data_IF_758936855768
#
_entry.id   IF_758936855768
#
_cell.length_a   1.000
_cell.length_b   1.000
_cell.length_c   1.000
_cell.angle_alpha   90.00
_cell.angle_beta   90.00
_cell.angle_gamma   90.00
#
_symmetry.space_group_name_H-M   'P 1'
#
loop_
_entity.id
_entity.type
_entity.pdbx_description
1 polymer ?
#
# COMPACT_ATOMS: atom_id res chain seq x y z
N UNK A 1 17.82 -45.23 -17.96
CA UNK A 1 17.01 -43.96 -18.59
C UNK A 1 17.98 -43.26 -18.73
N UNK A 2 18.64 -42.76 -19.84
CA UNK A 2 19.33 -41.18 -19.46
C UNK A 2 17.80 -40.68 -19.70
N UNK A 3 17.62 -39.48 -18.59
CA UNK A 3 16.54 -38.15 -18.96
C UNK A 3 17.12 -37.43 -20.27
N UNK A 4 16.23 -37.43 -21.62
CA UNK A 4 16.98 -36.47 -22.08
C UNK A 4 16.68 -35.29 -21.74
N UNK A 5 17.23 -34.10 -21.58
CA UNK A 5 17.88 -32.88 -20.81
C UNK A 5 16.73 -31.72 -22.49
N UNK A 6 15.17 -31.86 -22.14
CA UNK A 6 14.41 -30.73 -23.12
C UNK A 6 15.57 -29.41 -22.80
N UNK A 7 16.18 -29.19 -23.31
CA UNK A 7 16.98 -28.24 -23.63
C UNK A 7 15.97 -27.02 -25.02
N UNK A 8 15.70 -26.11 -23.87
CA UNK A 8 14.81 -25.09 -24.68
C UNK A 8 15.74 -23.72 -24.55
N UNK A 9 15.53 -23.27 -26.00
CA UNK A 9 16.01 -21.64 -26.21
C UNK A 9 15.48 -20.82 -26.16
N UNK A 10 15.20 -19.54 -25.04
CA UNK A 10 14.01 -18.38 -24.80
C UNK A 10 15.12 -17.42 -26.02
N UNK A 11 14.05 -17.06 -26.40
CA UNK A 11 14.38 -15.90 -27.43
C UNK A 11 13.07 -14.39 -27.15
N UNK A 12 13.46 -13.59 -26.85
CA UNK A 12 13.07 -12.36 -26.15
C UNK A 12 12.95 -10.70 -27.24
N UNK A 13 12.07 -10.42 -28.01
CA UNK A 13 11.82 -9.31 -28.43
C UNK A 13 11.07 -8.41 -28.31
N UNK A 14 10.98 -6.89 -28.31
CA UNK A 14 9.96 -6.05 -28.43
C UNK A 14 9.67 -5.58 -29.70
N UNK A 15 8.47 -5.41 -29.89
CA UNK A 15 7.83 -4.86 -30.58
C UNK A 15 7.07 -3.52 -30.70
N UNK A 16 7.49 -2.80 -30.95
CA UNK A 16 6.45 -0.88 -31.28
C UNK A 16 4.85 -1.41 -31.99
N UNK A 17 4.32 -1.20 -31.76
CA UNK A 17 2.76 -1.31 -32.34
C UNK A 17 1.62 -2.17 -31.56
N UNK A 18 0.98 -2.87 -32.83
CA UNK A 18 -0.13 -3.78 -32.44
C UNK A 18 0.27 -5.10 -32.22
N UNK A 19 -0.06 -6.00 -31.64
CA UNK A 19 -0.04 -7.05 -31.16
C UNK A 19 0.33 -8.18 -32.38
N UNK A 20 1.15 -8.56 -32.74
CA UNK A 20 1.04 -9.62 -34.04
C UNK A 20 0.09 -10.54 -33.89
N UNK A 21 -0.42 -11.34 -35.25
CA UNK A 21 -1.14 -12.02 -35.44
C UNK A 21 -0.71 -13.12 -35.52
N UNK A 22 -0.21 -14.41 -34.25
CA UNK A 22 0.23 -15.38 -33.80
C UNK A 22 -1.06 -16.95 -34.20
N UNK A 23 -2.32 -16.58 -34.22
CA UNK A 23 -3.05 -17.39 -34.96
C UNK A 23 -2.93 -17.63 -36.42
N UNK A 24 -2.30 -16.51 -37.31
CA UNK A 24 -1.67 -17.00 -38.70
C UNK A 24 -0.18 -17.78 -38.71
N UNK A 25 -0.01 -17.40 -37.68
CA UNK A 25 1.33 -18.36 -37.74
C UNK A 25 1.34 -19.57 -37.03
N UNK A 26 0.09 -20.08 -36.83
CA UNK A 26 -0.49 -21.62 -36.40
C UNK A 26 -0.25 -22.02 -35.12
N UNK A 27 0.03 -20.98 -34.55
CA UNK A 27 -0.27 -20.74 -32.55
C UNK A 27 -1.71 -20.82 -32.32
N UNK A 28 -1.94 -21.64 -31.30
CA UNK A 28 -3.47 -21.23 -30.77
C UNK A 28 -3.56 -20.59 -29.31
N UNK A 29 -4.05 -19.77 -29.20
CA UNK A 29 -4.56 -19.15 -27.81
C UNK A 29 -4.58 -19.93 -26.73
N UNK A 30 -4.15 -19.91 -25.62
CA UNK A 30 -4.84 -20.58 -24.67
C UNK A 30 -5.51 -19.34 -23.63
N UNK A 31 -6.65 -19.13 -23.53
CA UNK A 31 -7.44 -18.22 -22.89
C UNK A 31 -7.83 -18.88 -21.03
N UNK A 32 -6.97 -17.63 -20.93
CA UNK A 32 -7.16 -17.92 -19.20
C UNK A 32 -7.82 -16.86 -18.28
N UNK A 33 -8.20 -17.40 -17.03
CA UNK A 33 -9.71 -16.24 -16.50
C UNK A 33 -8.93 -15.20 -16.12
N UNK A 34 -7.53 -14.98 -16.20
CA UNK A 34 -6.56 -14.03 -15.27
C UNK A 34 -5.70 -13.65 -15.85
N UNK A 35 -5.84 -12.84 -17.18
CA UNK A 35 -4.88 -12.57 -17.57
C UNK A 35 -4.09 -11.07 -17.12
N UNK A 36 -4.31 -10.86 -16.34
CA UNK A 36 -3.45 -9.36 -16.04
C UNK A 36 -2.61 -10.14 -15.06
N UNK A 37 -1.13 -9.93 -14.86
CA UNK A 37 -0.62 -10.35 -14.26
C UNK A 37 0.18 -8.71 -13.23
N UNK A 38 0.47 -9.33 -12.22
CA UNK A 38 0.99 -8.46 -11.01
C UNK A 38 2.25 -9.16 -10.84
N UNK A 39 3.53 -8.83 -10.50
CA UNK A 39 4.68 -9.14 -10.09
C UNK A 39 5.29 -7.89 -9.71
N UNK A 40 5.76 -7.97 -7.67
CA UNK A 40 6.11 -7.30 -6.65
C UNK A 40 7.80 -7.58 -7.04
N UNK A 41 8.63 -7.05 -6.79
CA UNK A 41 9.46 -7.33 -6.50
C UNK A 41 10.31 -6.83 -5.02
N UNK A 42 10.65 -7.58 -4.47
CA UNK A 42 11.33 -7.26 -3.39
C UNK A 42 12.55 -7.10 -3.18
N UNK A 43 13.56 -5.92 -2.67
CA UNK A 43 14.89 -5.71 -1.89
C UNK A 43 14.71 -5.39 -1.06
N UNK A 44 16.43 -4.98 -0.64
CA UNK A 44 17.22 -4.66 0.43
C UNK A 44 16.11 -3.28 0.26
N UNK A 45 16.23 -2.37 1.89
CA UNK A 45 15.84 -1.19 1.64
C UNK A 45 16.74 -0.57 1.43
N UNK A 46 17.91 -0.34 1.63
CA UNK A 46 19.57 1.00 1.18
C UNK A 46 19.73 -0.27 -0.16
N UNK A 47 20.13 -1.39 -0.15
CA UNK A 47 20.98 -2.00 -1.37
C UNK A 47 19.70 -2.35 -2.63
N UNK A 48 18.68 -1.99 -2.72
CA UNK A 48 17.82 -2.26 -3.41
C UNK A 48 17.62 -3.40 -3.96
N UNK A 49 17.59 -3.73 -5.35
CA UNK A 49 17.52 -5.41 -6.16
C UNK A 49 18.43 -6.13 -5.76
N UNK A 50 18.74 -7.10 -5.06
CA UNK A 50 19.73 -8.14 -4.80
C UNK A 50 20.34 -8.81 -5.77
N UNK A 51 21.92 -8.70 -5.63
CA UNK A 51 22.81 -9.12 -7.05
C UNK A 51 22.61 -10.54 -7.44
N UNK A 52 22.15 -10.70 -8.75
CA UNK A 52 22.08 -12.24 -9.22
C UNK A 52 20.67 -12.78 -8.41
N UNK A 53 19.98 -12.63 -8.15
CA UNK A 53 18.93 -12.86 -7.40
C UNK A 53 17.40 -11.97 -7.66
N UNK A 54 16.20 -12.91 -7.77
CA UNK A 54 15.04 -11.90 -8.11
C UNK A 54 14.19 -12.65 -6.70
N UNK A 55 13.74 -11.98 -5.79
CA UNK A 55 12.34 -12.04 -4.57
C UNK A 55 11.30 -11.52 -5.19
N UNK A 56 10.34 -12.23 -5.32
CA UNK A 56 9.39 -11.79 -5.88
C UNK A 56 7.11 -12.29 -5.40
N UNK A 57 6.81 -11.42 -5.78
CA UNK A 57 5.56 -11.92 -5.45
C UNK A 57 4.46 -11.55 -6.58
N UNK A 58 4.04 -12.83 -7.92
CA UNK A 58 3.25 -12.40 -8.52
C UNK A 58 1.43 -13.10 -8.02
N UNK A 59 0.73 -12.38 -8.32
CA UNK A 59 -0.78 -12.66 -8.60
C UNK A 59 -1.35 -12.38 -9.76
N UNK A 60 -2.46 -13.10 -10.07
CA UNK A 60 -3.20 -13.04 -11.15
C UNK A 60 -4.94 -12.69 -10.89
N UNK A 61 -5.17 -11.83 -12.01
CA UNK A 61 -6.52 -10.83 -11.62
C UNK A 61 -7.33 -11.04 -12.50
N UNK A 62 -8.62 -10.82 -13.30
CA UNK A 62 -9.45 -10.83 -14.21
C UNK A 62 -9.45 -8.74 -14.44
N UNK A 63 -9.55 -8.15 -13.53
CA UNK A 63 -10.06 -6.80 -13.42
C UNK A 63 -8.36 -5.87 -13.76
N UNK A 64 -8.56 -5.43 -14.73
CA UNK A 64 -7.34 -4.26 -14.83
C UNK A 64 -6.99 -3.09 -14.08
N UNK A 65 -8.00 -2.90 -13.23
CA UNK A 65 -8.04 -1.88 -12.17
C UNK A 65 -7.64 -2.44 -10.82
N UNK A 66 -7.06 -3.54 -11.02
CA UNK A 66 -6.51 -4.71 -9.62
C UNK A 66 -5.10 -4.33 -9.36
N UNK A 67 -4.50 -3.35 -10.10
CA UNK A 67 -2.78 -3.07 -10.12
C UNK A 67 -3.02 -2.62 -8.79
N UNK A 68 -1.76 -2.90 -7.84
CA UNK A 68 -1.27 -3.12 -6.76
C UNK A 68 -1.05 -1.88 -6.01
N UNK A 69 -2.32 -0.99 -6.18
CA UNK A 69 -1.59 0.40 -5.84
C UNK A 69 -1.90 0.67 -4.04
N UNK A 70 -2.52 -0.49 -3.38
CA UNK A 70 -1.94 -0.70 -2.00
C UNK A 70 -1.94 -1.98 -1.15
N UNK A 71 -0.79 -2.74 -1.09
CA UNK A 71 -0.41 -3.78 -0.80
C UNK A 71 -1.82 -4.21 0.48
N UNK A 72 -2.77 -5.23 0.12
CA UNK A 72 -3.64 -6.22 0.99
C UNK A 72 -2.80 -7.18 1.52
N UNK A 73 -2.97 -7.62 2.99
CA UNK A 73 -2.25 -8.29 3.16
C UNK A 73 -2.92 -9.87 2.74
N UNK A 74 -4.17 -9.96 3.02
CA UNK A 74 -4.91 -11.17 2.16
C UNK A 74 -5.30 -11.43 0.63
N UNK A 75 -4.14 -10.63 -0.31
CA UNK A 75 -4.29 -10.81 -1.52
C UNK A 75 -3.24 -12.32 -1.67
N UNK A 76 -3.83 -13.39 -2.60
CA UNK A 76 -3.41 -14.37 -2.62
C UNK A 76 -2.11 -13.99 -3.74
N UNK A 77 -1.07 -15.18 -3.52
CA UNK A 77 -0.09 -14.54 -4.85
C UNK A 77 1.01 -15.89 -5.05
N UNK A 78 1.39 -15.60 -5.77
CA UNK A 78 2.97 -17.02 -5.88
C UNK A 78 4.12 -16.30 -5.67
N UNK A 79 4.92 -16.26 -4.39
CA UNK A 79 6.26 -16.15 -4.15
C UNK A 79 6.91 -17.12 -4.76
N UNK A 80 8.31 -16.05 -5.24
CA UNK A 80 9.05 -16.63 -6.28
C UNK A 80 10.36 -16.28 -5.49
N UNK A 81 11.59 -17.29 -5.55
CA UNK A 81 12.75 -17.08 -5.47
C UNK A 81 13.59 -17.36 -6.65
N UNK A 82 14.15 -16.80 -7.42
CA UNK A 82 14.77 -17.07 -8.53
C UNK A 82 16.32 -16.63 -8.21
N UNK A 83 16.91 -17.64 -8.38
CA UNK A 83 18.97 -18.00 -8.06
C UNK A 83 19.62 -17.92 -9.32
N UNK A 84 19.95 -16.64 -10.23
CA UNK A 84 21.00 -16.85 -11.28
C UNK A 84 22.38 -17.65 -10.78
N UNK A 85 23.23 -17.93 -11.22
CA UNK A 85 24.19 -18.64 -11.28
C UNK A 85 25.02 -17.21 -10.77
N UNK A 86 26.11 -17.51 -9.69
CA UNK A 86 26.95 -16.52 -9.26
C UNK A 86 28.08 -16.13 -9.94
N UNK A 87 28.83 -16.71 -11.32
CA UNK A 87 29.40 -15.99 -12.70
C UNK A 87 28.58 -16.48 -13.49
N UNK A 88 29.19 -15.81 -14.70
CA UNK A 88 28.50 -15.81 -16.19
C UNK A 88 29.02 -17.30 -16.75
N UNK A 89 30.31 -17.98 -16.10
CA UNK A 89 30.86 -18.80 -16.52
C UNK A 89 30.57 -20.46 -16.01
N UNK A 90 29.44 -20.08 -15.13
CA UNK A 90 29.00 -21.15 -14.65
C UNK A 90 28.24 -22.04 -15.36
N UNK A 91 28.32 -23.11 -15.41
CA UNK A 91 27.08 -24.12 -16.31
C UNK A 91 26.06 -24.45 -15.18
N UNK A 92 26.12 -23.94 -14.36
CA UNK A 92 24.80 -24.36 -12.98
C UNK A 92 23.31 -23.50 -13.43
N UNK A 93 22.53 -24.37 -13.37
CA UNK A 93 21.48 -24.19 -13.63
C UNK A 93 20.70 -23.39 -13.13
N UNK A 94 19.97 -21.91 -13.46
CA UNK A 94 19.19 -21.37 -12.86
C UNK A 94 18.36 -21.98 -11.57
N UNK A 95 18.14 -21.64 -10.47
CA UNK A 95 17.22 -22.12 -10.03
C UNK A 95 15.80 -21.41 -9.37
N UNK A 96 14.47 -21.82 -9.48
CA UNK A 96 13.49 -21.56 -9.22
C UNK A 96 12.43 -21.48 -8.32
N UNK A 97 12.18 -21.22 -6.85
CA UNK A 97 11.63 -21.68 -5.92
C UNK A 97 10.16 -21.18 -6.26
N UNK A 98 8.97 -21.87 -5.58
CA UNK A 98 7.70 -20.95 -5.81
C UNK A 98 7.03 -21.27 -5.28
N UNK A 99 5.83 -21.11 -4.59
CA UNK A 99 4.75 -20.74 -3.31
C UNK A 99 3.76 -20.38 -3.44
N UNK A 100 2.61 -20.81 -2.96
CA UNK A 100 0.93 -20.24 -2.91
C UNK A 100 0.90 -19.79 -1.64
N UNK A 101 0.49 -18.51 -1.15
CA UNK A 101 0.48 -18.01 -0.35
C UNK A 101 -0.20 -16.96 -0.20
N UNK A 102 0.13 -15.87 0.92
CA UNK A 102 -0.46 -14.24 1.03
C UNK A 102 0.62 -13.00 1.18
N UNK A 103 0.20 -12.21 0.68
CA UNK A 103 1.06 -11.21 1.20
C UNK A 103 1.73 -11.22 2.50
N UNK A 104 0.58 -11.21 3.25
CA UNK A 104 0.48 -11.02 4.71
C UNK A 104 1.15 -11.90 5.73
N UNK A 105 1.33 -13.22 4.86
CA UNK A 105 2.35 -14.39 5.47
C UNK A 105 3.60 -14.24 5.00
N UNK A 106 3.87 -13.03 3.88
CA UNK A 106 5.63 -13.04 3.63
C UNK A 106 5.82 -11.61 4.13
N UNK A 107 4.97 -10.69 4.16
CA UNK A 107 5.86 -9.37 4.45
C UNK A 107 6.26 -8.91 5.48
N UNK A 108 5.13 -9.73 6.82
CA UNK A 108 5.79 -9.31 7.99
C UNK A 108 7.59 -10.66 8.17
N UNK A 109 7.82 -11.66 7.22
CA UNK A 109 8.52 -12.69 7.68
C UNK A 109 9.69 -11.24 6.81
N UNK A 110 9.43 -10.88 5.68
CA UNK A 110 10.72 -10.18 4.57
C UNK A 110 11.03 -9.20 5.64
N UNK A 111 10.36 -8.13 6.23
CA UNK A 111 10.31 -6.99 7.30
C UNK A 111 11.15 -7.19 8.95
N UNK A 112 11.32 -8.60 8.67
CA UNK A 112 12.10 -8.54 10.13
C UNK A 112 12.89 -9.86 9.84
N UNK A 113 13.98 -9.28 10.45
CA UNK A 113 14.86 -10.90 10.42
C UNK A 113 15.04 -12.03 11.14
N UNK A 114 14.29 -11.89 12.61
CA UNK A 114 13.91 -12.58 13.97
C UNK A 114 12.41 -13.15 13.20
N UNK A 115 12.08 -13.01 12.72
CA UNK A 115 10.82 -13.95 11.85
C UNK A 115 11.70 -14.63 11.19
N UNK A 116 12.94 -15.15 10.58
CA UNK A 116 13.42 -16.24 9.82
C UNK A 116 13.67 -17.52 10.78
N UNK A 117 14.40 -17.15 11.85
CA UNK A 117 14.45 -18.29 13.04
C UNK A 117 13.42 -18.80 13.67
N UNK A 118 12.73 -17.36 13.79
CA UNK A 118 11.36 -18.18 14.11
C UNK A 118 10.00 -19.02 14.23
N UNK A 119 10.28 -18.65 12.28
CA UNK A 119 9.39 -19.03 11.42
C UNK A 119 9.97 -20.43 11.31
N UNK A 120 11.11 -21.00 11.11
CA UNK A 120 11.92 -22.17 11.12
C UNK A 120 11.18 -22.93 12.35
N UNK A 121 11.61 -22.35 13.13
CA UNK A 121 11.23 -23.46 14.67
C UNK A 121 9.80 -24.03 14.74
N UNK A 122 9.08 -22.91 14.41
CA UNK A 122 7.66 -22.95 14.68
C UNK A 122 7.07 -24.22 13.62
N UNK A 123 7.28 -24.26 12.60
CA UNK A 123 6.71 -25.15 11.04
C UNK A 123 7.10 -26.26 11.21
N UNK A 124 8.45 -26.49 11.66
CA UNK A 124 9.11 -28.01 11.59
C UNK A 124 8.54 -28.61 12.81
N UNK A 125 7.54 -28.26 13.54
CA UNK A 125 6.63 -28.77 14.56
C UNK A 125 5.37 -29.22 14.40
N UNK A 126 4.67 -28.43 13.56
CA UNK A 126 3.19 -28.86 13.32
C UNK A 126 2.92 -29.02 11.96
N UNK A 127 3.23 -28.94 11.10
CA UNK A 127 3.11 -28.83 9.54
C UNK A 127 3.02 -30.21 8.67
N UNK A 128 2.99 -30.64 8.15
CA UNK A 128 2.83 -31.93 7.46
C UNK A 128 3.24 -31.86 5.75
N UNK A 129 3.21 -30.00 5.36
CA UNK A 129 3.43 -29.30 4.40
C UNK A 129 4.38 -28.95 5.00
N UNK A 130 5.96 -29.19 4.02
CA UNK A 130 7.19 -28.41 3.99
C UNK A 130 6.67 -26.72 3.42
N UNK A 131 6.19 -26.11 4.40
CA UNK A 131 5.91 -24.31 3.81
C UNK A 131 7.39 -23.94 4.39
N UNK A 132 7.43 -22.77 4.37
CA UNK A 132 8.85 -21.32 3.90
C UNK A 132 9.69 -21.45 3.95
N UNK A 133 9.74 -22.13 5.48
CA UNK A 133 11.53 -22.55 5.67
C UNK A 133 12.53 -22.68 4.72
N UNK A 134 12.49 -23.81 3.58
CA UNK A 134 13.45 -23.71 2.83
C UNK A 134 13.31 -21.98 1.93
N UNK A 135 12.51 -21.33 1.70
CA UNK A 135 12.70 -20.11 0.82
C UNK A 135 13.04 -19.55 1.42
N UNK A 136 12.50 -19.06 2.76
CA UNK A 136 13.20 -18.20 3.60
C UNK A 136 14.81 -18.41 4.05
N UNK A 137 15.00 -19.87 4.63
CA UNK A 137 15.92 -19.96 4.53
C UNK A 137 17.12 -19.77 3.35
N UNK A 138 17.10 -20.39 2.04
CA UNK A 138 17.44 -19.75 1.33
C UNK A 138 17.67 -18.57 0.81
N UNK A 139 16.68 -17.27 1.54
CA UNK A 139 17.01 -16.09 1.73
C UNK A 139 17.76 -15.92 2.24
N UNK A 140 17.93 -16.11 3.91
CA UNK A 140 18.68 -15.81 4.62
C UNK A 140 20.06 -16.67 4.68
N UNK A 141 20.32 -17.61 3.75
CA UNK A 141 22.20 -18.29 3.56
C UNK A 141 21.96 -17.18 2.20
N UNK A 142 21.77 -15.98 2.06
CA UNK A 142 22.16 -15.56 0.65
C UNK A 142 22.40 -14.11 0.91
N UNK A 143 21.92 -13.67 1.76
CA UNK A 143 21.94 -12.22 1.96
C UNK A 143 22.00 -11.89 3.69
N UNK A 144 22.99 -11.51 4.25
CA UNK A 144 23.51 -11.33 5.94
C UNK A 144 23.20 -9.79 6.21
N UNK A 145 22.50 -9.04 5.62
CA UNK A 145 22.40 -7.43 6.06
C UNK A 145 21.07 -6.62 5.98
N UNK A 146 20.27 -7.04 5.32
CA UNK A 146 19.01 -5.74 4.98
C UNK A 146 17.78 -6.74 5.47
N UNK A 147 16.42 -5.64 5.69
CA UNK A 147 15.59 -6.22 6.13
C UNK A 147 14.85 -6.07 4.30
N UNK A 148 14.17 -7.26 3.85
CA UNK A 148 13.59 -6.92 2.28
C UNK A 148 12.14 -6.21 2.58
N UNK A 149 12.50 -5.51 1.57
CA UNK A 149 10.97 -4.53 1.35
C UNK A 149 10.40 -4.64 -0.18
N UNK A 150 8.91 -4.38 -0.43
CA UNK A 150 8.53 -4.20 -1.88
C UNK A 150 8.80 -2.79 -2.25
N UNK A 151 9.82 -3.11 -3.28
CA UNK A 151 10.50 -1.88 -4.23
C UNK A 151 10.30 -1.60 -5.29
N UNK A 152 9.36 -2.09 -6.18
CA UNK A 152 8.68 -2.15 -7.37
C UNK A 152 7.80 -3.45 -8.22
N UNK A 153 6.68 -2.77 -8.80
CA UNK A 153 5.95 -3.92 -9.50
C UNK A 153 6.07 -3.46 -10.89
N UNK A 154 5.20 -4.78 -11.46
CA UNK A 154 5.27 -4.53 -12.94
C UNK A 154 3.39 -4.97 -12.96
N UNK A 155 2.97 -4.41 -13.83
CA UNK A 155 1.39 -4.69 -14.09
C UNK A 155 1.29 -4.87 -15.79
N UNK A 156 0.50 -6.13 -16.17
CA UNK A 156 0.55 -6.05 -17.51
C UNK A 156 -0.02 -6.99 -17.93
N UNK A 157 -1.18 -6.97 -18.80
CA UNK A 157 -1.91 -7.87 -19.54
C UNK A 157 -1.10 -9.16 -20.33
N UNK A 158 -1.84 -10.75 -20.19
CA UNK A 158 -0.24 -11.19 -20.80
C UNK A 158 -1.40 -12.33 -21.56
N UNK A 159 -1.21 -12.38 -23.09
CA UNK A 159 -1.70 -13.51 -23.61
C UNK A 159 -0.72 -15.11 -23.60
N UNK A 160 -1.08 -16.22 -23.76
CA UNK A 160 -0.31 -17.43 -23.91
C UNK A 160 -0.58 -18.45 -24.92
N UNK A 161 0.30 -18.68 -25.83
CA UNK A 161 0.10 -19.12 -27.06
C UNK A 161 1.29 -20.43 -27.11
N UNK A 162 0.52 -21.58 -27.71
CA UNK A 162 0.55 -22.81 -27.69
C UNK A 162 0.77 -23.06 -28.69
N UNK A 163 1.55 -24.50 -29.40
CA UNK A 163 1.82 -25.86 -30.62
C UNK A 163 2.29 -26.23 -29.83
N UNK A 164 2.40 -27.87 -30.49
CA UNK A 164 3.10 -28.87 -30.25
C UNK A 164 4.58 -29.63 -29.36
N UNK A 165 5.15 -27.89 -29.96
CA UNK A 165 6.83 -27.62 -29.58
C UNK A 165 7.14 -26.29 -29.09
N UNK A 166 6.53 -25.43 -29.30
CA UNK A 166 6.60 -23.90 -29.22
C UNK A 166 5.59 -23.67 -28.59
N UNK A 167 6.18 -22.66 -27.37
CA UNK A 167 5.06 -21.22 -26.14
C UNK A 167 5.55 -20.31 -26.44
N UNK A 168 4.66 -19.12 -26.69
CA UNK A 168 5.26 -17.91 -26.73
C UNK A 168 3.57 -16.88 -25.43
N UNK A 169 4.58 -16.23 -25.17
CA UNK A 169 3.59 -15.26 -24.23
C UNK A 169 3.84 -13.65 -24.69
N UNK A 170 2.35 -13.13 -25.27
CA UNK A 170 2.32 -11.84 -25.35
C UNK A 170 2.08 -10.73 -24.21
N UNK A 171 2.91 -10.08 -23.69
CA UNK A 171 2.59 -8.93 -22.60
C UNK A 171 2.52 -7.56 -23.54
N UNK A 172 1.32 -6.77 -23.03
CA UNK A 172 0.56 -5.79 -22.95
C UNK A 172 0.26 -4.91 -22.14
N UNK A 173 0.59 -3.38 -22.76
CA UNK A 173 -0.01 -2.79 -21.21
C UNK A 173 0.89 -2.56 -20.51
N UNK A 174 1.92 -2.43 -20.22
CA UNK A 174 3.19 -2.97 -19.40
C UNK A 174 3.37 -1.55 -18.71
N UNK A 175 2.93 -1.38 -17.35
CA UNK A 175 3.12 -0.28 -16.40
C UNK A 175 3.97 -1.12 -15.00
N UNK A 176 4.58 0.56 -14.92
CA UNK A 176 5.63 0.14 -13.75
C UNK A 176 5.21 0.96 -12.41
N UNK A 177 5.43 0.49 -11.29
CA UNK A 177 5.11 0.78 -10.33
C UNK A 177 6.53 0.73 -9.11
N UNK A 178 6.46 2.17 -8.61
CA UNK A 178 7.73 2.14 -7.32
C UNK A 178 6.56 1.86 -6.01
N UNK A 179 7.19 0.96 -5.08
CA UNK A 179 6.51 1.22 -3.40
C UNK A 179 7.18 2.53 -2.31
N UNK A 180 6.39 2.92 -1.53
CA UNK A 180 6.37 4.01 -0.53
C UNK A 180 5.68 3.13 0.45
N UNK A 181 6.49 3.51 1.88
CA UNK A 181 5.77 3.03 3.08
C UNK A 181 5.19 4.43 3.56
N UNK A 182 3.65 4.28 4.37
CA UNK A 182 3.27 5.54 4.99
C UNK A 182 2.48 4.61 5.85
N UNK A 183 2.78 4.48 7.26
CA UNK A 183 2.65 4.57 8.60
C UNK A 183 2.45 2.89 8.22
N UNK A 184 2.18 1.85 8.22
CA UNK A 184 1.52 0.15 8.01
C UNK A 184 1.47 -0.16 6.97
N UNK A 185 0.95 0.78 5.93
CA UNK A 185 0.52 0.69 4.68
C UNK A 185 2.05 0.51 3.55
N UNK A 186 1.83 -0.68 2.69
CA UNK A 186 2.72 -0.09 1.48
C UNK A 186 1.91 0.28 0.17
N UNK A 187 2.22 1.21 0.03
CA UNK A 187 1.38 2.18 -1.45
C UNK A 187 2.35 2.22 -2.08
N UNK A 188 1.87 1.47 -3.70
CA UNK A 188 2.43 1.51 -5.08
C UNK A 188 1.84 2.64 -5.86
N UNK A 189 2.58 3.36 -6.50
CA UNK A 189 2.70 4.59 -7.23
C UNK A 189 2.83 4.56 -8.69
N UNK A 190 2.45 4.65 -9.96
CA UNK A 190 2.48 4.31 -11.30
C UNK A 190 4.02 5.35 -11.23
N UNK A 191 4.89 5.05 -11.56
CA UNK A 191 6.29 5.71 -11.94
C UNK A 191 6.22 6.05 -13.51
N UNK A 192 6.12 5.33 -14.58
CA UNK A 192 6.15 5.38 -15.89
C UNK A 192 4.20 5.43 -16.45
N UNK A 193 4.01 6.14 -17.32
CA UNK A 193 2.45 5.65 -18.02
C UNK A 193 2.67 4.19 -18.47
N UNK A 194 1.33 3.53 -19.30
CA UNK A 194 1.14 1.94 -19.25
C UNK A 194 2.23 2.58 -20.91
N UNK A 195 3.28 1.58 -21.27
CA UNK A 195 3.58 1.36 -22.28
C UNK A 195 3.39 0.94 -23.51
N UNK A 196 3.07 1.58 -24.50
CA UNK A 196 2.34 1.39 -25.89
C UNK A 196 3.49 0.18 -26.51
N UNK A 197 4.07 -0.37 -26.38
CA UNK A 197 5.24 -1.52 -26.43
C UNK A 197 4.37 -3.10 -25.86
N UNK A 198 5.06 -3.90 -27.34
CA UNK A 198 4.39 -5.07 -26.69
C UNK A 198 5.81 -5.39 -26.69
N UNK A 199 5.54 -6.80 -25.68
CA UNK A 199 7.14 -7.65 -25.05
C UNK A 199 6.55 -9.11 -25.82
N UNK A 200 6.89 -9.89 -26.73
CA UNK A 200 7.03 -10.81 -26.76
C UNK A 200 7.93 -12.12 -26.67
N UNK A 201 7.93 -12.87 -25.50
CA UNK A 201 8.65 -13.99 -25.05
C UNK A 201 8.56 -15.49 -25.72
N UNK A 202 9.55 -15.71 -26.45
CA UNK A 202 9.45 -17.29 -27.26
C UNK A 202 9.94 -18.19 -26.61
N UNK A 203 9.55 -19.56 -26.38
CA UNK A 203 10.33 -20.28 -25.76
C UNK A 203 10.16 -21.97 -26.41
N UNK A 204 11.50 -22.23 -27.53
CA UNK A 204 11.57 -22.83 -28.78
C UNK A 204 12.38 -23.84 -27.63
N UNK A 205 12.08 -25.33 -28.47
CA UNK A 205 13.01 -26.05 -28.26
C UNK A 205 14.09 -26.16 -28.80
N UNK A 206 15.28 -26.76 -28.50
CA UNK A 206 16.54 -26.43 -29.21
C UNK A 206 16.78 -27.23 -30.14
N UNK A 207 16.32 -28.20 -31.16
CA UNK A 207 16.17 -28.68 -32.21
C UNK A 207 16.12 -27.68 -33.79
N UNK A 208 17.71 -27.75 -34.10
CA UNK A 208 17.66 -26.49 -35.22
C UNK A 208 17.21 -26.39 -36.91
N UNK A 209 16.20 -27.78 -36.67
CA UNK A 209 15.41 -28.04 -37.82
C UNK A 209 14.14 -27.38 -37.97
N UNK A 210 13.69 -27.48 -36.08
CA UNK A 210 12.56 -26.43 -35.71
C UNK A 210 12.24 -25.03 -36.73
N UNK A 211 13.38 -24.38 -35.98
CA UNK A 211 14.02 -22.66 -35.71
C UNK A 211 13.67 -22.36 -37.09
N UNK A 212 14.02 -22.97 -38.03
CA UNK A 212 13.83 -22.24 -39.87
C UNK A 212 12.63 -22.27 -40.55
N UNK A 213 11.63 -23.42 -39.48
CA UNK A 213 10.35 -23.46 -40.54
C UNK A 213 9.15 -23.11 -39.83
N UNK A 214 9.61 -22.61 -38.15
CA UNK A 214 8.55 -21.39 -37.88
C UNK A 214 8.54 -20.19 -38.15
N UNK A 215 7.18 -19.20 -38.26
CA UNK A 215 6.86 -17.87 -38.39
C UNK A 215 7.91 -16.60 -37.76
N UNK A 216 9.06 -17.25 -37.04
CA UNK A 216 10.34 -15.84 -37.07
C UNK A 216 10.21 -14.83 -38.35
N UNK A 217 10.21 -15.39 -39.23
CA UNK A 217 10.63 -14.43 -40.62
C UNK A 217 9.72 -13.45 -40.94
N UNK A 218 8.14 -13.84 -40.60
CA UNK A 218 7.26 -12.81 -40.39
C UNK A 218 7.48 -11.66 -39.42
N UNK A 219 7.63 -12.37 -38.50
CA UNK A 219 8.17 -11.42 -36.82
C UNK A 219 9.20 -10.16 -37.69
N UNK A 220 10.25 -11.20 -38.28
CA UNK A 220 11.52 -10.31 -38.90
C UNK A 220 11.49 -8.79 -40.09
N UNK A 221 10.17 -8.82 -39.90
CA UNK A 221 9.55 -8.11 -41.00
C UNK A 221 8.76 -6.52 -40.47
N UNK A 222 8.45 -6.91 -38.77
CA UNK A 222 8.25 -5.93 -38.00
C UNK A 222 9.56 -5.21 -37.08
N UNK A 223 9.50 -3.82 -36.74
CA UNK A 223 10.52 -3.37 -36.58
C UNK A 223 10.71 -3.58 -35.16
N UNK A 224 11.45 -5.37 -35.06
CA UNK A 224 12.25 -6.11 -33.64
C UNK A 224 13.37 -5.68 -33.21
N UNK A 225 12.94 -4.49 -32.11
CA UNK A 225 13.89 -4.43 -31.07
C UNK A 225 14.71 -5.43 -30.20
N UNK A 226 15.95 -5.42 -30.41
CA UNK A 226 16.33 -6.78 -29.01
C UNK A 226 15.36 -6.09 -27.70
N UNK A 227 15.22 -6.53 -26.98
CA UNK A 227 14.45 -6.36 -25.75
C UNK A 227 15.35 -6.18 -24.48
N UNK A 228 15.25 -5.34 -23.82
CA UNK A 228 15.86 -5.43 -22.69
C UNK A 228 15.11 -6.02 -21.83
N UNK A 229 15.52 -7.19 -20.65
CA UNK A 229 14.50 -7.76 -20.27
C UNK A 229 13.43 -7.07 -19.53
N UNK A 230 12.20 -6.84 -19.08
CA UNK A 230 11.48 -6.41 -18.60
C UNK A 230 11.75 -5.88 -16.79
N UNK A 231 12.86 -6.93 -16.03
CA UNK A 231 13.14 -6.42 -15.42
C UNK A 231 14.71 -5.30 -15.14
N UNK A 232 15.46 -5.92 -16.56
CA UNK A 232 16.04 -4.50 -16.49
C UNK A 232 15.56 -2.85 -16.88
N UNK A 233 14.11 -2.91 -17.54
CA UNK A 233 13.59 -1.80 -17.89
C UNK A 233 13.29 -1.29 -16.19
N UNK A 234 12.55 -2.59 -15.54
CA UNK A 234 12.17 -1.96 -14.47
C UNK A 234 12.81 -1.36 -13.30
N UNK A 235 14.14 -2.03 -13.31
CA UNK A 235 15.34 -1.56 -12.24
C UNK A 235 15.81 -0.36 -13.15
N UNK A 236 16.01 -0.11 -14.19
CA UNK A 236 16.38 1.07 -14.97
C UNK A 236 15.34 2.85 -14.37
N UNK A 237 13.88 2.32 -14.26
CA UNK A 237 12.71 3.17 -14.12
C UNK A 237 13.11 3.68 -12.17
N UNK A 238 13.16 2.54 -11.67
CA UNK A 238 12.69 2.50 -10.08
C UNK A 238 14.16 2.98 -9.62
N UNK A 239 15.66 3.13 -10.47
CA UNK A 239 16.36 3.61 -10.01
C UNK A 239 16.63 5.55 -10.09
N UNK A 240 16.30 5.49 -11.60
CA UNK A 240 15.96 7.05 -11.53
C UNK A 240 14.76 8.03 -10.79
N UNK A 241 13.78 7.36 -10.49
CA UNK A 241 12.24 7.44 -9.76
C UNK A 241 12.75 7.97 -8.28
N UNK A 242 12.11 8.74 -7.44
CA UNK A 242 12.14 9.07 -6.37
C UNK A 242 10.99 9.16 -6.33
N UNK A 243 10.39 8.15 -4.82
CA UNK A 243 8.68 8.96 -4.64
C UNK A 243 8.94 9.66 -3.03
N UNK A 244 8.30 10.14 -3.38
CA UNK A 244 8.35 11.21 -1.79
C UNK A 244 6.34 11.19 -1.56
N UNK A 245 6.21 10.86 -0.08
CA UNK A 245 4.91 11.87 0.46
C UNK A 245 5.10 13.28 1.10
N UNK A 246 4.69 13.78 0.32
CA UNK A 246 4.57 15.50 0.64
C UNK A 246 3.46 15.53 1.48
N UNK A 247 3.44 16.18 2.48
CA UNK A 247 2.25 16.42 3.71
C UNK A 247 2.87 17.75 3.74
N UNK A 248 1.73 18.76 3.16
CA UNK A 248 1.99 20.18 2.97
C UNK A 248 1.30 20.83 4.27
N UNK A 249 1.03 20.26 5.62
CA UNK A 249 0.21 20.62 6.37
C UNK A 249 1.14 20.14 8.03
N UNK A 250 2.63 19.29 7.65
CA UNK A 250 3.23 18.97 8.64
C UNK A 250 4.74 20.00 8.12
N UNK A 251 5.02 21.16 9.24
CA UNK A 251 6.09 22.12 9.10
C UNK A 251 6.69 21.35 10.42
N UNK A 252 7.29 20.70 10.43
CA UNK A 252 8.04 20.08 11.93
C UNK A 252 9.62 21.14 11.35
N UNK A 253 10.29 21.66 12.30
CA UNK A 253 11.72 22.26 12.94
C UNK A 253 11.99 20.31 13.55
N UNK A 254 13.00 20.10 13.03
CA UNK A 254 13.24 18.44 13.83
C UNK A 254 14.29 18.75 14.92
N UNK A 255 14.43 20.08 15.80
CA UNK A 255 14.67 20.36 16.89
C UNK A 255 13.43 20.89 18.03
N UNK A 256 13.60 19.58 19.17
CA UNK A 256 12.71 20.23 19.96
C UNK A 256 10.93 19.98 19.94
N UNK A 257 10.77 18.24 20.40
CA UNK A 257 9.05 18.03 20.83
C UNK A 257 8.01 18.66 20.40
N UNK A 258 7.52 19.63 19.60
CA UNK A 258 6.49 20.95 19.71
C UNK A 258 6.03 20.59 18.35
N UNK A 259 5.30 19.98 17.34
CA UNK A 259 4.94 19.84 16.41
C UNK A 259 3.55 20.88 15.95
N UNK A 260 3.96 21.57 14.84
CA UNK A 260 3.07 22.52 14.61
C UNK A 260 2.22 21.89 13.35
N UNK A 261 1.16 21.54 13.47
CA UNK A 261 0.37 20.89 12.66
C UNK A 261 -0.39 21.59 11.98
N UNK A 262 -1.32 21.71 10.62
CA UNK A 262 -2.26 22.05 10.22
C UNK A 262 -3.11 20.82 10.20
N UNK A 263 -4.20 20.92 9.91
CA UNK A 263 -5.07 19.50 10.09
C UNK A 263 -6.09 19.67 8.90
N UNK A 264 -6.91 19.69 7.88
CA UNK A 264 -7.63 19.27 7.08
C UNK A 264 -8.60 17.96 7.90
N UNK A 265 -9.82 18.37 8.15
CA UNK A 265 -10.31 17.19 8.32
C UNK A 265 -12.13 17.26 7.84
N UNK A 266 -12.61 16.11 7.57
CA UNK A 266 -14.13 16.13 8.01
C UNK A 266 -14.65 15.15 8.49
N UNK A 267 -15.77 15.69 9.41
CA UNK A 267 -16.61 14.68 10.10
C UNK A 267 -17.86 14.95 10.13
N UNK A 268 -18.09 13.13 10.01
CA UNK A 268 -19.49 12.46 10.23
C UNK A 268 -20.19 12.15 11.21
N UNK A 269 -21.35 12.91 11.95
CA UNK A 269 -22.12 11.80 13.04
C UNK A 269 -22.41 10.30 12.20
N UNK A 270 -22.73 9.39 13.64
CA UNK A 270 -23.14 8.49 13.28
C UNK A 270 -24.15 7.67 14.13
N UNK A 271 -25.44 7.44 13.94
CA UNK A 271 -26.36 6.75 14.68
C UNK A 271 -26.21 5.93 15.48
N UNK A 272 -24.61 5.63 15.14
CA UNK A 272 -24.48 3.95 15.87
C UNK A 272 -23.02 3.66 15.65
N UNK A 273 -22.17 2.73 16.29
CA UNK A 273 -20.64 2.22 16.10
C UNK A 273 -20.66 1.61 14.57
N UNK A 274 -20.15 2.35 13.83
CA UNK A 274 -19.83 1.93 12.43
C UNK A 274 -18.66 1.30 12.10
N UNK A 275 -17.86 0.15 13.25
CA UNK A 275 -16.33 0.15 13.10
C UNK A 275 -16.32 -0.92 12.03
N UNK A 276 -17.52 -1.78 12.78
CA UNK A 276 -17.42 -2.89 11.64
C UNK A 276 -17.97 -2.88 10.42
N UNK A 277 -18.74 -2.05 9.77
CA UNK A 277 -18.89 -1.08 8.81
C UNK A 277 -17.61 -0.76 8.02
N UNK A 278 -17.11 0.04 8.10
CA UNK A 278 -15.65 0.48 8.19
C UNK A 278 -14.50 -0.95 7.32
N UNK A 279 -14.79 -1.68 8.70
CA UNK A 279 -13.57 -3.09 8.47
C UNK A 279 -14.10 -3.91 7.11
N UNK A 280 -15.13 -3.53 7.08
CA UNK A 280 -15.85 -4.15 5.42
C UNK A 280 -16.28 -3.27 4.25
N UNK A 281 -15.19 -1.98 4.20
CA UNK A 281 -15.73 -0.83 3.34
C UNK A 281 -15.33 -1.46 1.89
N UNK A 282 -16.06 -1.45 0.77
CA UNK A 282 -16.00 -1.68 -0.35
C UNK A 282 -16.12 -0.22 -0.78
N UNK A 283 -15.01 0.55 -1.68
CA UNK A 283 -15.50 1.78 -2.21
C UNK A 283 -16.12 1.08 -3.77
N UNK A 284 -17.03 1.14 -4.58
CA UNK A 284 -17.05 0.86 -5.83
C UNK A 284 -16.65 1.84 -6.80
N UNK A 285 -15.91 2.69 -6.67
CA UNK A 285 -15.41 3.20 -7.44
C UNK A 285 -13.55 2.90 -7.91
N UNK A 286 -13.16 2.74 -9.13
CA UNK A 286 -12.44 2.62 -9.56
C UNK A 286 -11.18 3.81 -9.76
N UNK A 287 -11.59 4.63 -8.89
CA UNK A 287 -10.52 5.56 -8.25
C UNK A 287 -10.04 5.55 -7.00
N UNK A 288 -10.61 4.65 -6.19
CA UNK A 288 -10.00 4.84 -4.46
C UNK A 288 -9.01 2.71 -4.68
N UNK A 289 -8.48 3.52 -3.60
CA UNK A 289 -7.25 2.43 -3.00
C UNK A 289 -7.85 2.45 -1.72
N UNK A 290 -7.79 1.20 -1.13
CA UNK A 290 -8.46 1.17 0.42
C UNK A 290 -7.31 0.36 1.44
N UNK A 291 -6.41 1.03 2.50
CA UNK A 291 -5.69 -0.07 2.88
C UNK A 291 -6.64 -0.65 3.79
N UNK A 292 -5.68 -1.98 4.66
CA UNK A 292 -6.22 -3.00 5.67
C UNK A 292 -6.52 -2.19 6.90
N UNK A 293 -7.76 -2.52 7.35
CA UNK A 293 -8.22 -1.77 9.05
C UNK A 293 -7.20 -2.02 10.17
N UNK A 294 -7.03 -1.28 10.68
CA UNK A 294 -6.12 -0.89 12.31
C UNK A 294 -7.41 -0.81 13.34
N UNK A 295 -7.39 -1.53 14.40
CA UNK A 295 -8.33 -0.98 16.28
C UNK A 295 -7.16 -0.30 16.63
N UNK A 296 -7.56 0.67 17.15
CA UNK A 296 -6.40 1.40 17.93
C UNK A 296 -7.70 2.32 19.07
N UNK A 297 -7.15 2.03 20.14
CA UNK A 297 -8.17 2.47 21.72
C UNK A 297 -6.80 3.70 22.46
N UNK A 298 -7.70 4.48 22.29
CA UNK A 298 -6.62 6.07 23.09
C UNK A 298 -7.81 6.03 24.73
N UNK A 299 -6.97 6.55 25.77
CA UNK A 299 -7.83 7.36 26.63
C UNK A 299 -7.39 9.04 26.37
N UNK A 300 -8.93 9.75 26.64
CA UNK A 300 -8.80 11.11 26.19
C UNK A 300 -9.41 11.73 27.42
N UNK A 301 -9.28 12.81 27.94
CA UNK A 301 -9.58 14.14 28.71
C UNK A 301 -9.45 15.58 27.81
N UNK A 302 -10.45 16.29 28.43
CA UNK A 302 -10.35 17.42 27.63
C UNK A 302 -10.56 18.72 28.67
N UNK A 303 -9.82 19.25 28.83
CA UNK A 303 -9.52 20.41 29.50
C UNK A 303 -10.00 21.55 29.18
N UNK A 304 -11.50 22.46 29.55
CA UNK A 304 -11.89 23.43 29.14
C UNK A 304 -11.06 24.41 29.89
N UNK A 305 -11.11 25.54 28.46
CA UNK A 305 -9.88 26.77 28.92
C UNK A 305 -10.71 28.26 28.55
N UNK A 306 -12.10 28.43 29.35
CA UNK A 306 -12.74 29.29 28.96
C UNK A 306 -13.41 29.00 27.11
N UNK A 307 -12.93 29.76 26.13
CA UNK A 307 -13.61 29.24 25.14
C UNK A 307 -12.56 28.13 24.35
N UNK A 308 -11.61 28.00 25.03
CA UNK A 308 -10.40 27.02 24.02
C UNK A 308 -10.56 25.70 24.92
N UNK A 309 -9.77 25.05 24.29
CA UNK A 309 -9.38 23.46 24.92
C UNK A 309 -8.37 22.70 24.91
N UNK A 310 -7.67 22.29 26.00
CA UNK A 310 -6.41 21.38 25.48
C UNK A 310 -7.01 19.79 25.58
N UNK A 311 -6.50 18.75 24.80
CA UNK A 311 -6.78 17.56 24.78
C UNK A 311 -5.82 16.53 25.37
N UNK A 312 -5.56 16.36 26.64
CA UNK A 312 -4.53 14.95 26.75
C UNK A 312 -4.97 13.71 26.04
N UNK A 313 -3.67 12.81 25.74
CA UNK A 313 -3.58 11.65 25.26
C UNK A 313 -3.17 10.86 25.52
N UNK A 314 -3.49 9.45 25.94
CA UNK A 314 -2.68 8.56 26.89
C UNK A 314 -3.08 7.16 25.96
N UNK A 315 -1.90 6.41 25.99
CA UNK A 315 -2.16 4.55 25.26
C UNK A 315 -2.26 4.01 26.59
N UNK A 316 -1.96 3.97 27.45
CA UNK A 316 -1.99 3.72 28.78
C UNK A 316 -3.03 3.58 29.48
N UNK A 317 -3.59 3.34 30.51
CA UNK A 317 -4.81 3.10 31.00
C UNK A 317 -5.08 4.58 31.53
N UNK A 318 -6.51 4.73 32.17
CA UNK A 318 -6.77 6.06 32.84
C UNK A 318 -5.80 6.76 33.34
N UNK A 319 -5.27 8.01 33.28
CA UNK A 319 -4.64 8.75 33.92
C UNK A 319 -2.90 8.31 33.00
N UNK A 320 -2.97 8.13 32.61
CA UNK A 320 -1.52 8.06 31.30
C UNK A 320 -1.53 8.50 30.16
N UNK A 321 -1.01 9.91 30.42
CA UNK A 321 -1.48 10.35 29.25
C UNK A 321 0.13 10.70 28.70
N UNK A 322 0.46 10.80 27.61
CA UNK A 322 1.53 10.81 27.05
C UNK A 322 1.82 11.83 26.07
N UNK A 323 1.12 12.91 25.43
CA UNK A 323 0.82 13.74 24.83
C UNK A 323 -0.20 15.18 25.00
N UNK A 324 -0.31 16.50 25.05
CA UNK A 324 -1.10 17.70 25.23
C UNK A 324 -1.44 18.05 23.98
N UNK A 325 -2.34 17.97 23.35
CA UNK A 325 -2.59 18.91 22.40
C UNK A 325 -3.69 19.68 22.43
N UNK A 326 -3.21 20.91 21.48
CA UNK A 326 -3.89 22.29 21.99
C UNK A 326 -4.01 22.70 20.31
N UNK A 327 -5.55 23.18 20.28
CA UNK A 327 -6.02 23.84 18.94
C UNK A 327 -6.17 25.66 19.52
N UNK A 328 -5.18 26.05 18.48
CA UNK A 328 -4.58 27.45 18.55
C UNK A 328 -5.57 28.19 17.56
N UNK A 329 -6.29 27.70 16.25
CA UNK A 329 -6.98 28.21 15.66
C UNK A 329 -8.06 27.14 14.57
N UNK A 330 -9.13 27.21 14.70
CA UNK A 330 -10.07 26.36 13.91
C UNK A 330 -11.06 27.11 12.31
N UNK A 331 -10.93 27.18 12.06
CA UNK A 331 -12.25 27.99 10.88
C UNK A 331 -12.84 27.00 10.12
N UNK A 332 -13.61 26.94 9.23
CA UNK A 332 -14.47 25.76 8.44
C UNK A 332 -14.31 26.68 6.74
N UNK A 333 -13.60 25.79 6.26
CA UNK A 333 -14.12 25.62 4.48
C UNK A 333 -14.93 25.09 4.07
N UNK A 334 -16.42 25.37 3.82
CA UNK A 334 -17.39 24.31 3.62
C UNK A 334 -17.73 23.33 4.47
N UNK A 335 -17.35 21.95 4.44
CA UNK A 335 -17.66 20.98 4.91
C UNK A 335 -16.30 20.24 6.07
N UNK A 336 -15.71 20.72 5.46
CA UNK A 336 -14.02 20.72 5.70
C UNK A 336 -13.69 21.71 6.97
N UNK A 337 -13.02 21.30 8.45
CA UNK A 337 -12.84 21.82 9.18
C UNK A 337 -10.94 21.78 8.85
N UNK A 338 -10.23 23.29 8.92
CA UNK A 338 -9.40 23.36 8.82
C UNK A 338 -8.74 24.06 10.48
N UNK A 339 -7.76 22.85 11.19
CA UNK A 339 -7.69 23.39 12.26
C UNK A 339 -5.97 23.81 12.13
N UNK A 340 -5.24 24.23 13.13
CA UNK A 340 -3.94 24.18 13.98
C UNK A 340 -3.51 24.08 14.85
N UNK A 341 -3.10 22.67 15.12
CA UNK A 341 -2.58 22.12 16.16
C UNK A 341 -0.98 22.05 16.73
N UNK A 342 -0.89 22.67 18.33
CA UNK A 342 0.38 21.76 18.79
C UNK A 342 0.14 20.99 19.68
N UNK A 343 1.12 20.16 19.13
CA UNK A 343 1.47 18.75 20.29
C UNK A 343 3.03 19.16 21.07
N UNK A 344 2.43 18.35 21.88
CA UNK A 344 3.58 17.95 22.96
C UNK A 344 3.76 17.17 23.85
N UNK A 345 5.07 16.85 24.25
CA UNK A 345 5.21 15.22 24.95
C UNK A 345 4.50 15.72 26.59
N UNK A 346 3.48 15.02 26.50
CA UNK A 346 3.16 15.09 28.42
C UNK A 346 4.19 15.51 29.44
N UNK A 347 4.13 16.71 30.32
CA UNK A 347 4.48 16.60 31.07
C UNK A 347 3.59 17.65 32.18
N UNK A 348 3.68 17.67 33.66
CA UNK A 348 3.20 18.42 34.75
C UNK A 348 3.40 19.58 34.40
N UNK A 349 4.76 20.25 34.05
CA UNK A 349 5.13 21.29 33.97
C UNK A 349 5.08 21.89 32.37
N UNK A 350 4.56 21.54 31.30
CA UNK A 350 4.57 21.82 29.92
C UNK A 350 2.87 21.97 29.89
N UNK A 351 2.23 21.43 30.64
CA UNK A 351 0.27 21.53 30.82
C UNK A 351 0.04 22.82 31.65
N UNK A 352 0.73 22.96 32.55
CA UNK A 352 0.99 24.19 33.39
C UNK A 352 1.39 25.54 32.93
N UNK A 353 2.43 25.15 32.26
CA UNK A 353 2.80 26.28 30.73
C UNK A 353 1.89 26.75 29.75
N UNK A 354 1.21 25.84 29.50
CA UNK A 354 0.25 25.48 28.06
C UNK A 354 -1.18 26.75 28.63
N UNK A 355 -1.62 25.88 29.88
CA UNK A 355 -2.87 25.66 30.85
C UNK A 355 -2.83 27.32 30.91
N UNK A 356 -2.07 28.09 31.57
CA UNK A 356 -1.39 29.26 32.03
C UNK A 356 -1.75 28.33 33.67
N UNK A 357 -1.55 30.35 34.84
CA UNK A 357 -1.39 29.98 36.15
C UNK A 357 -2.71 29.49 37.04
N UNK A 358 -3.84 29.24 35.64
CA UNK A 358 -5.03 28.63 36.73
C UNK A 358 -4.66 27.83 37.23
N UNK A 359 -5.54 27.01 38.48
CA UNK A 359 -5.37 25.65 39.51
C UNK A 359 -5.89 24.40 38.35
N UNK A 360 -4.24 23.71 37.37
CA UNK A 360 -4.64 22.46 36.91
C UNK A 360 -5.59 21.76 37.80
N UNK A 361 -5.35 21.47 39.10
CA UNK A 361 -6.10 20.50 39.92
C UNK A 361 -7.59 21.01 40.25
N UNK A 362 -8.20 22.18 40.08
CA UNK A 362 -9.10 22.68 39.88
C UNK A 362 -10.17 22.29 38.41
N UNK A 363 -9.43 22.00 37.33
CA UNK A 363 -10.48 21.85 36.08
C UNK A 363 -9.91 20.41 35.52
N UNK A 364 -9.24 19.13 36.62
CA UNK A 364 -9.31 17.74 36.22
C UNK A 364 -10.36 17.40 36.68
N UNK A 365 -11.18 17.95 36.29
CA UNK A 365 -13.00 17.55 36.74
C UNK A 365 -13.51 17.50 35.23
N UNK A 366 -12.64 17.51 34.26
CA UNK A 366 -13.30 17.20 32.66
C UNK A 366 -14.12 15.81 32.66
N UNK A 367 -14.69 15.42 31.74
CA UNK A 367 -15.14 13.88 31.06
C UNK A 367 -14.16 13.31 30.66
N UNK A 368 -13.31 11.91 30.82
CA UNK A 368 -12.49 11.86 30.70
C UNK A 368 -13.49 10.25 29.30
N UNK A 369 -12.97 10.03 28.48
CA UNK A 369 -13.98 9.17 27.39
C UNK A 369 -12.74 8.47 26.74
N UNK A 370 -13.08 7.18 26.37
CA UNK A 370 -12.75 6.20 25.52
C UNK A 370 -13.05 6.47 24.46
N UNK A 371 -11.76 6.71 23.55
CA UNK A 371 -12.15 6.33 22.36
C UNK A 371 -11.67 5.13 21.37
N UNK A 372 -12.78 4.61 21.09
CA UNK A 372 -12.23 3.09 20.28
C UNK A 372 -11.93 3.60 19.17
N UNK A 373 -10.99 3.49 17.94
CA UNK A 373 -11.12 3.96 16.66
C UNK A 373 -10.89 2.51 15.54
N UNK A 374 -11.34 2.65 14.79
CA UNK A 374 -11.07 1.78 13.56
C UNK A 374 -10.75 2.48 12.03
N UNK A 375 -9.43 2.92 11.81
CA UNK A 375 -8.54 3.27 10.86
C UNK A 375 -8.40 2.53 9.42
N UNK A 376 -8.66 3.00 8.22
CA UNK A 376 -8.41 2.70 7.04
C UNK A 376 -7.63 3.80 6.42
N UNK A 377 -6.85 3.28 5.70
CA UNK A 377 -6.31 4.88 4.69
C UNK A 377 -6.65 4.79 3.56
N UNK A 378 -7.17 5.52 2.53
CA UNK A 378 -7.38 5.58 1.21
C UNK A 378 -6.84 6.77 0.45
N UNK A 379 -5.97 5.95 -0.58
CA UNK A 379 -5.55 6.70 -1.78
C UNK A 379 -6.64 6.82 -3.20
N UNK A 380 -6.32 8.41 -3.44
CA UNK A 380 -7.07 8.75 -5.07
C UNK A 380 -6.06 8.43 -5.86
N UNK A 381 -6.26 7.42 -6.51
CA UNK A 381 -5.35 7.19 -7.52
C UNK A 381 -5.18 8.27 -8.90
N UNK A 382 -6.03 8.90 -9.36
CA UNK A 382 -6.19 9.69 -10.01
C UNK A 382 -4.79 11.14 -9.41
N UNK A 383 -5.23 11.59 -8.13
CA UNK A 383 -4.89 12.60 -7.86
C UNK A 383 -3.18 12.44 -6.98
N UNK A 384 -3.50 10.84 -6.26
CA UNK A 384 -2.57 10.52 -5.38
C UNK A 384 -2.31 11.11 -4.28
N UNK A 385 -3.55 11.43 -3.81
CA UNK A 385 -3.98 11.86 -1.98
C UNK A 385 -4.25 11.12 -1.37
N UNK A 386 -3.46 10.79 -0.06
CA UNK A 386 -3.78 9.93 0.87
C UNK A 386 -4.79 10.61 1.96
N UNK A 387 -5.80 9.77 2.48
CA UNK A 387 -6.54 10.28 3.34
C UNK A 387 -6.60 9.39 4.51
N UNK A 388 -6.68 9.58 5.81
CA UNK A 388 -7.16 8.77 6.37
C UNK A 388 -8.43 8.45 7.14
N UNK A 389 -9.39 7.54 6.97
CA UNK A 389 -10.74 7.85 7.28
C UNK A 389 -10.38 6.72 8.70
N UNK A 390 -11.09 7.13 9.56
CA UNK A 390 -11.60 6.91 10.72
C UNK A 390 -13.19 6.78 11.01
N UNK A 391 -13.38 5.30 12.14
CA UNK A 391 -15.00 5.58 12.42
C UNK A 391 -14.47 5.58 14.08
N UNK A 392 -14.90 6.35 14.89
CA UNK A 392 -14.45 6.00 16.29
C UNK A 392 -16.22 6.27 16.64
N UNK A 393 -16.17 5.52 18.15
CA UNK A 393 -16.77 5.08 18.84
C UNK A 393 -16.37 6.05 20.07
N UNK A 394 -16.73 6.79 20.90
CA UNK A 394 -16.39 7.67 21.78
C UNK A 394 -17.30 7.81 23.20
N UNK A 395 -16.74 6.65 24.36
CA UNK A 395 -17.19 6.56 25.21
C UNK A 395 -17.16 7.50 26.46
N UNK A 396 -17.24 8.24 26.78
CA UNK A 396 -17.98 9.39 27.69
C UNK A 396 -17.77 9.17 29.57
N UNK A 397 -16.97 9.03 30.59
CA UNK A 397 -17.45 8.49 31.74
C UNK A 397 -18.15 9.45 32.62
N UNK A 398 -19.04 10.48 31.89
CA UNK A 398 -20.17 11.46 32.27
C UNK A 398 -21.33 10.80 31.45
N UNK A 399 -22.57 10.97 32.47
CA UNK A 399 -24.04 10.99 31.63
C UNK A 399 -24.59 11.17 30.40
N UNK A 400 -23.00 11.62 29.50
CA UNK A 400 -23.15 12.27 27.85
C UNK A 400 -23.17 11.11 27.21
N UNK A 401 -24.51 10.66 25.98
CA UNK A 401 -24.59 9.94 25.16
C UNK A 401 -23.03 9.58 24.29
N UNK A 402 -23.03 8.68 24.01
CA UNK A 402 -21.97 7.82 23.20
C UNK A 402 -21.57 8.68 22.18
N UNK A 403 -20.96 9.28 21.46
CA UNK A 403 -20.33 10.10 20.05
C UNK A 403 -19.61 8.67 19.19
N UNK A 404 -20.73 8.59 17.86
CA UNK A 404 -19.90 7.54 16.98
C UNK A 404 -19.80 8.82 16.04
N UNK A 405 -18.79 9.01 15.03
CA UNK A 405 -18.27 9.83 14.21
C UNK A 405 -17.55 9.15 13.12
N UNK A 406 -17.81 9.15 11.86
CA UNK A 406 -16.62 9.07 10.90
C UNK A 406 -15.81 10.27 10.89
N UNK A 407 -14.23 10.08 10.82
CA UNK A 407 -13.80 11.43 10.46
C UNK A 407 -12.63 11.14 9.20
N UNK A 408 -12.44 11.83 8.26
CA UNK A 408 -11.74 12.01 7.31
C UNK A 408 -10.21 12.63 7.18
N UNK A 409 -9.20 12.83 7.78
CA UNK A 409 -7.90 13.62 8.08
C UNK A 409 -7.21 13.43 6.38
N UNK A 410 -6.62 14.70 5.79
CA UNK A 410 -5.86 14.83 4.72
C UNK A 410 -4.72 14.86 5.45
N UNK A 411 -3.60 13.81 4.66
CA UNK A 411 -2.62 13.14 4.83
C UNK A 411 -0.74 13.79 4.34
N UNK A 412 -1.31 14.01 3.14
CA UNK A 412 -0.58 14.02 1.96
C UNK A 412 -0.36 14.00 0.81
N UNK A 413 0.18 13.90 -0.14
CA UNK A 413 0.05 13.21 -1.71
C UNK A 413 1.64 12.57 -2.05
N UNK A 414 1.00 11.58 -2.52
CA UNK A 414 2.46 10.74 -3.15
C UNK A 414 2.71 11.12 -4.94
N UNK A 415 4.19 11.73 -4.55
CA UNK A 415 4.31 12.45 -5.85
C UNK A 415 5.91 12.05 -6.44
N UNK A 416 6.19 11.96 -7.72
CA UNK A 416 7.63 10.98 -8.09
C UNK A 416 8.30 12.68 -8.30
N UNK A 417 9.82 12.81 -7.60
CA UNK A 417 10.98 13.79 -7.78
C UNK A 417 10.59 14.71 -6.84
N UNK A 418 11.12 16.27 -7.40
CA UNK A 418 11.01 17.09 -6.51
C UNK A 418 9.77 17.77 -6.35
N UNK A 419 8.22 17.51 -6.80
CA UNK A 419 7.58 17.90 -7.05
C UNK A 419 6.80 18.22 -5.48
N UNK A 420 6.74 19.63 -5.17
CA UNK A 420 6.38 19.61 -3.96
C UNK A 420 4.72 20.89 -3.98
N UNK A 421 4.03 20.65 -5.38
CA UNK A 421 3.12 21.64 -5.35
C UNK A 421 2.14 21.09 -5.17
N UNK A 422 0.91 21.89 -4.61
CA UNK A 422 0.14 21.64 -4.14
C UNK A 422 -1.25 22.00 -4.75
N UNK A 423 -2.25 21.40 -5.20
CA UNK A 423 -3.48 21.24 -5.68
C UNK A 423 -4.71 21.92 -4.49
N UNK A 424 -5.32 22.81 -3.95
CA UNK A 424 -6.09 22.88 -2.94
C UNK A 424 -7.74 22.54 -3.48
N UNK A 425 -7.60 22.30 -4.86
CA UNK A 425 -8.95 22.17 -5.54
C UNK A 425 -9.14 21.02 -6.13
N UNK A 426 -7.86 20.73 -5.90
CA UNK A 426 -7.95 19.26 -6.62
C UNK A 426 -8.25 18.15 -5.22
N UNK A 427 -7.80 18.83 -3.51
CA UNK A 427 -7.95 17.84 -2.64
C UNK A 427 -9.53 18.26 -1.90
N UNK A 428 -9.61 19.41 -2.35
CA UNK A 428 -11.19 19.94 -1.51
C UNK A 428 -12.39 18.69 -2.23
N UNK A 429 -12.27 18.74 -4.28
CA UNK A 429 -12.30 17.74 -4.58
C UNK A 429 -12.63 16.20 -4.29
N UNK A 430 -11.58 16.01 -4.01
CA UNK A 430 -11.40 14.53 -3.42
C UNK A 430 -11.85 14.15 -2.12
N UNK A 431 -12.11 15.43 -1.10
CA UNK A 431 -12.96 15.31 -0.19
C UNK A 431 -14.20 15.50 -0.34
N UNK A 432 -14.95 15.72 -1.54
CA UNK A 432 -16.39 15.78 -1.42
C UNK A 432 -16.65 14.42 -2.16
N UNK A 433 -16.10 14.27 -2.62
CA UNK A 433 -16.36 12.62 -3.33
C UNK A 433 -16.09 11.69 -2.58
N UNK A 434 -14.80 11.92 -1.67
CA UNK A 434 -14.74 10.95 -0.69
C UNK A 434 -15.98 10.95 0.55
N UNK A 435 -16.50 12.22 0.60
CA UNK A 435 -17.44 12.31 1.74
C UNK A 435 -18.97 11.64 1.01
N UNK A 436 -19.09 12.06 -0.14
CA UNK A 436 -20.26 11.42 -0.63
C UNK A 436 -20.63 9.69 -1.28
N UNK A 437 -18.94 9.40 -1.36
CA UNK A 437 -19.07 7.90 -1.52
C UNK A 437 -19.21 7.35 0.34
N UNK A 438 -18.18 7.50 1.50
CA UNK A 438 -18.95 7.37 2.33
C UNK A 438 -20.10 6.98 3.21
N UNK A 439 -20.93 8.65 2.65
CA UNK A 439 -22.69 8.67 3.01
C UNK A 439 -22.97 7.91 2.58
N UNK A 440 -23.14 7.51 1.31
CA UNK A 440 -23.87 6.47 0.27
C UNK A 440 -23.22 5.02 1.10
N UNK A 441 -22.39 4.45 1.01
CA UNK A 441 -21.76 3.54 1.80
C UNK A 441 -22.09 2.86 3.14
N UNK A 442 -22.32 4.12 3.82
CA UNK A 442 -23.02 3.89 5.71
C UNK A 442 -24.35 3.89 5.68
N UNK A 443 -25.04 4.73 4.54
CA UNK A 443 -26.68 4.74 4.43
C UNK A 443 -26.71 3.23 4.11
N UNK A 444 -26.09 2.83 3.02
CA UNK A 444 -26.81 1.37 2.27
C UNK A 444 -26.21 0.31 3.46
N UNK A 445 -25.59 0.60 4.28
CA UNK A 445 -25.38 -0.65 5.54
C UNK A 445 -25.92 -0.29 6.29
N UNK A 446 -27.32 0.79 6.66
CA UNK A 446 -27.92 0.93 7.74
C UNK A 446 -27.24 1.65 9.32
N UNK A 447 -26.51 2.07 8.85
CA UNK A 447 -25.64 2.94 9.89
C UNK A 447 -25.77 4.67 9.27
N UNK A 448 -27.05 5.54 9.93
CA UNK A 448 -27.57 6.67 8.92
C UNK A 448 -26.65 7.50 9.92
N UNK A 449 -26.66 8.43 8.95
CA UNK A 449 -26.10 10.02 9.24
C UNK A 449 -26.61 10.96 10.49
N UNK A 450 -25.96 11.49 11.07
CA UNK A 450 -26.85 12.19 12.38
C UNK A 450 -26.70 13.49 11.60
N UNK A 451 -25.54 14.23 11.43
CA UNK A 451 -24.85 15.66 11.28
C UNK A 451 -24.17 15.43 10.53
N UNK A 452 -23.19 16.23 10.43
CA UNK A 452 -21.92 17.06 9.86
C UNK A 452 -21.07 17.57 11.11
N UNK A 453 -20.14 17.66 10.96
CA UNK A 453 -19.23 18.89 11.81
C UNK A 453 -19.00 18.94 13.36
N UNK A 454 -19.54 17.69 13.66
CA UNK A 454 -19.74 17.70 15.77
C UNK A 454 -18.11 17.73 16.26
N UNK A 455 -17.97 18.54 16.84
CA UNK A 455 -16.53 17.99 17.56
C UNK A 455 -16.60 17.61 18.70
N UNK A 456 -15.76 16.47 19.00
CA UNK A 456 -15.69 15.88 20.41
C UNK A 456 -15.87 16.96 21.72
N UNK A 457 -15.36 18.60 21.29
CA UNK A 457 -15.44 19.31 22.38
C UNK A 457 -16.51 19.89 22.47
N UNK A 458 -17.40 20.19 20.96
CA UNK A 458 -19.00 20.47 21.40
C UNK A 458 -19.67 19.12 21.95
N UNK A 459 -19.26 17.98 21.50
CA UNK A 459 -19.59 16.67 22.37
C UNK A 459 -19.88 16.64 23.97
N UNK A 460 -18.46 16.74 23.95
CA UNK A 460 -18.43 16.80 25.57
C UNK A 460 -18.87 18.44 26.24
N UNK A 461 -18.84 19.43 25.50
CA UNK A 461 -20.04 20.51 26.39
C UNK A 461 -21.25 20.32 26.23
N UNK A 462 -21.99 19.43 25.78
CA UNK A 462 -23.08 19.01 25.60
C UNK A 462 -23.71 20.50 24.29
N UNK A 463 -22.98 20.62 23.79
CA UNK A 463 -23.10 21.78 22.43
C UNK A 463 -23.37 21.13 20.97
N UNK A 464 -24.45 20.17 21.10
CA UNK A 464 -24.84 19.14 19.98
C UNK A 464 -26.20 19.53 19.37
#
# INVERSE_FOLDING_TARGET
>A
MQSVENKRKELRFEIKGSVPDMESDGLKEIVYDYPWVTTIYFGGKESGFPHGQAIKARFFTKDPQSAPYILQADTPCIFELKIGPKDLTESSRRRKYRINTTLGEILPALERKENFDQLSTYQLRESKKPFPVSLLYAISQHEKTDNFVPIAATHYHRRHFEDASLRATVDTNLQFFKFIKFYKDWFAFPISQPEDGVIVEWKIPLDEEYVHNTSLDSFKSQNLLPSTSKFNKLKGVVEESVLTVVNPEMRGSAEASDWNLMERELKIDLQADARNTLRRMVLDDAEYSLSQSYEETSYQQFLIMGEGSICLMGRGGRGQFEVIKVKTSSHQEGDVLVRKEQIFKYSDEKLRQVFGAGDVEKQRYSAHFIRRRMQRNILCRNSGNIFNVFVDNCVAESPIADLNQCEVEYHGRICAGEDNTFDLDQIDKDFKNLQRALVTYFTGREVPIQSLGTTKYNWIRGLI
#
